data_IF_655669494183
#
_entry.id   IF_655669494183
#
_cell.length_a   1.000
_cell.length_b   1.000
_cell.length_c   1.000
_cell.angle_alpha   90.00
_cell.angle_beta   90.00
_cell.angle_gamma   90.00
#
_symmetry.space_group_name_H-M   'P 1'
#
loop_
_entity.id
_entity.type
_entity.pdbx_description
1 polymer ?
#
# COMPACT_ATOMS: atom_id res chain seq x y z
N UNK A 1 -2.96 -0.85 -59.29
CA UNK A 1 -3.17 -1.35 -58.42
C UNK A 1 -2.54 -0.80 -57.34
N UNK A 2 -3.07 -0.90 -56.13
CA UNK A 2 -3.14 -0.46 -54.57
C UNK A 2 -2.29 -1.28 -53.61
N UNK A 3 -1.34 -1.18 -52.69
CA UNK A 3 -1.18 -2.06 -51.68
C UNK A 3 -0.87 -0.23 -50.63
N UNK A 4 -1.66 -0.50 -49.50
CA UNK A 4 -1.77 0.46 -48.61
C UNK A 4 -1.42 -0.33 -46.99
N UNK A 5 -1.01 0.91 -45.90
CA UNK A 5 -0.85 0.62 -44.68
C UNK A 5 0.50 -0.27 -44.21
N UNK A 6 0.62 -0.98 -43.21
CA UNK A 6 0.84 -0.03 -41.89
C UNK A 6 2.46 0.64 -41.90
N UNK A 7 3.12 1.24 -40.48
CA UNK A 7 2.44 2.64 -39.49
C UNK A 7 3.51 2.16 -38.18
N UNK A 8 4.21 3.61 -38.19
CA UNK A 8 5.30 3.63 -37.68
C UNK A 8 4.77 4.01 -36.26
N UNK A 9 4.79 3.05 -35.24
CA UNK A 9 5.25 2.87 -33.96
C UNK A 9 6.01 3.99 -33.44
N UNK A 10 5.46 5.39 -32.96
CA UNK A 10 6.08 6.33 -32.56
C UNK A 10 6.92 6.42 -30.89
N UNK A 11 8.28 5.23 -30.71
CA UNK A 11 8.88 5.23 -29.42
C UNK A 11 9.26 6.71 -28.83
N UNK A 12 8.70 7.14 -27.54
CA UNK A 12 8.68 8.32 -27.03
C UNK A 12 10.10 7.66 -26.16
N UNK A 13 11.12 8.12 -26.77
CA UNK A 13 12.57 7.89 -26.04
C UNK A 13 12.23 9.00 -24.72
N UNK A 14 11.94 8.58 -23.62
CA UNK A 14 12.28 9.14 -22.32
C UNK A 14 13.80 9.65 -22.16
N UNK A 15 14.50 11.05 -22.06
CA UNK A 15 15.65 11.38 -21.97
C UNK A 15 15.82 11.17 -20.26
N UNK A 16 16.63 10.80 -19.96
CA UNK A 16 17.32 10.47 -18.42
C UNK A 16 18.32 11.40 -18.30
N UNK A 17 18.16 12.45 -17.85
CA UNK A 17 18.77 14.03 -17.05
C UNK A 17 19.49 13.22 -16.18
N UNK A 18 21.18 12.75 -16.78
CA UNK A 18 21.92 12.90 -15.62
C UNK A 18 22.32 14.43 -14.77
N UNK A 19 21.87 14.36 -13.22
CA UNK A 19 22.55 15.42 -12.53
C UNK A 19 24.18 14.58 -12.40
N UNK A 20 24.90 15.52 -12.59
CA UNK A 20 26.73 15.51 -12.24
C UNK A 20 27.18 15.78 -10.87
N UNK A 21 27.20 14.99 -10.42
CA UNK A 21 28.03 15.39 -8.54
C UNK A 21 28.97 15.91 -8.85
N UNK A 22 29.18 17.72 -8.47
CA UNK A 22 30.26 18.01 -8.73
C UNK A 22 30.80 17.93 -7.37
N UNK A 23 31.79 17.05 -7.14
CA UNK A 23 32.80 17.26 -5.99
C UNK A 23 33.73 18.06 -6.15
N UNK A 24 34.28 19.05 -5.15
CA UNK A 24 34.63 20.54 -5.18
C UNK A 24 35.51 20.05 -3.32
N UNK A 25 36.73 20.48 -3.23
CA UNK A 25 37.19 20.04 -1.84
C UNK A 25 37.69 21.07 -1.40
N UNK A 26 38.60 20.92 -0.63
CA UNK A 26 39.54 22.35 0.46
C UNK A 26 39.08 23.91 0.07
N UNK A 27 39.41 24.28 1.34
CA UNK A 27 40.69 24.77 1.87
C UNK A 27 40.19 24.32 3.67
N UNK A 28 40.69 24.29 4.33
CA UNK A 28 40.97 24.30 6.00
C UNK A 28 41.44 25.79 6.48
N UNK A 29 41.23 26.61 6.80
CA UNK A 29 42.01 27.87 7.64
C UNK A 29 41.59 27.44 9.27
N UNK A 30 42.08 27.88 9.94
CA UNK A 30 41.92 28.03 11.37
C UNK A 30 42.54 29.87 11.99
N UNK A 31 41.95 30.23 12.41
CA UNK A 31 42.22 30.91 13.92
C UNK A 31 40.74 31.45 14.72
N UNK A 32 41.49 31.34 16.08
CA UNK A 32 39.91 32.49 16.73
C UNK A 32 40.69 33.69 17.51
N UNK A 33 40.24 34.37 18.72
CA UNK A 33 39.06 34.53 19.12
C UNK A 33 38.94 36.77 19.11
N UNK A 34 37.53 36.65 19.44
CA UNK A 34 36.98 37.85 20.35
C UNK A 34 36.11 38.06 20.79
N UNK A 35 35.68 38.72 22.08
CA UNK A 35 34.79 39.46 22.70
C UNK A 35 35.53 40.38 23.31
N UNK A 36 34.81 41.27 24.29
CA UNK A 36 33.23 41.38 24.18
C UNK A 36 32.71 42.74 24.04
N UNK A 37 31.53 43.09 23.94
CA UNK A 37 30.43 43.56 24.99
C UNK A 37 29.42 44.06 24.29
N UNK A 38 27.87 43.98 24.72
CA UNK A 38 27.21 44.91 24.90
C UNK A 38 25.37 44.78 25.68
N UNK A 39 25.27 45.11 26.83
CA UNK A 39 23.87 45.57 27.04
C UNK A 39 22.62 45.62 26.57
N UNK A 40 21.87 44.87 27.53
CA UNK A 40 20.58 44.70 27.83
C UNK A 40 19.06 44.83 27.18
N UNK A 41 18.55 44.05 27.01
CA UNK A 41 17.54 44.11 27.44
C UNK A 41 16.50 42.66 27.30
N UNK A 42 15.64 42.44 28.18
CA UNK A 42 14.74 41.52 28.26
C UNK A 42 13.68 42.68 29.08
N UNK A 43 12.22 42.05 29.01
CA UNK A 43 11.30 41.19 28.46
C UNK A 43 10.59 41.40 27.53
N UNK A 44 9.03 40.12 27.69
CA UNK A 44 8.54 39.33 28.26
C UNK A 44 7.56 38.08 27.87
N UNK A 45 7.95 37.03 28.85
CA UNK A 45 6.43 36.36 27.77
C UNK A 45 5.59 36.24 28.89
N UNK A 46 3.61 36.13 28.44
CA UNK A 46 2.93 36.01 29.30
C UNK A 46 2.52 34.73 29.97
N UNK A 47 2.79 34.66 31.52
CA UNK A 47 2.69 33.78 31.96
C UNK A 47 1.08 33.20 32.73
N UNK A 48 1.29 31.83 32.23
CA UNK A 48 -0.48 31.51 32.54
C UNK A 48 -0.16 30.30 34.17
N UNK A 49 -0.33 31.54 35.23
CA UNK A 49 -0.38 30.45 36.78
C UNK A 49 -1.09 29.56 36.90
N UNK A 50 -0.61 27.86 37.12
CA UNK A 50 -1.26 27.40 37.81
C UNK A 50 -2.56 28.10 39.22
N UNK A 51 -3.49 27.46 39.51
CA UNK A 51 -4.09 26.80 40.83
C UNK A 51 -5.47 26.27 41.06
N UNK A 52 -5.91 25.39 41.83
CA UNK A 52 -7.19 25.09 42.53
C UNK A 52 -7.03 23.57 42.76
N UNK A 53 -6.64 23.23 43.76
CA UNK A 53 -6.65 22.12 44.41
C UNK A 53 -7.25 21.97 45.69
N UNK A 54 -8.43 21.39 45.51
CA UNK A 54 -9.01 20.78 46.61
C UNK A 54 -9.84 19.27 46.26
N UNK A 55 -9.89 18.23 47.31
CA UNK A 55 -9.61 16.93 47.92
C UNK A 55 -10.34 16.06 48.05
N UNK A 56 -10.23 15.07 47.44
CA UNK A 56 -10.69 13.42 47.91
C UNK A 56 -12.09 13.47 48.73
N UNK A 57 -12.63 12.68 48.16
CA UNK A 57 -13.53 11.71 48.78
C UNK A 57 -13.72 10.39 47.80
N UNK A 58 -13.13 9.30 48.40
CA UNK A 58 -12.84 8.04 47.33
C UNK A 58 -14.81 7.23 47.60
N UNK A 59 -15.08 6.92 46.26
CA UNK A 59 -15.98 5.53 46.34
C UNK A 59 -15.61 3.92 46.19
N UNK A 60 -16.23 3.21 46.88
CA UNK A 60 -15.53 2.01 47.26
C UNK A 60 -15.75 0.97 46.24
N UNK A 61 -14.33 0.40 45.96
CA UNK A 61 -14.48 -0.97 44.49
C UNK A 61 -15.44 -1.78 45.41
N UNK A 62 -16.34 -2.34 44.51
CA UNK A 62 -17.19 -3.64 45.23
C UNK A 62 -16.23 -4.66 44.57
N UNK A 63 -16.58 -5.47 44.93
CA UNK A 63 -15.47 -7.04 44.47
C UNK A 63 -15.99 -7.64 43.50
N UNK A 64 -15.08 -8.36 42.99
CA UNK A 64 -15.47 -8.97 41.82
C UNK A 64 -15.97 -10.81 42.91
N UNK A 65 -17.56 -11.15 41.73
CA UNK A 65 -18.06 -12.44 42.34
C UNK A 65 -16.92 -13.65 42.54
N UNK A 66 -17.13 -14.32 43.29
CA UNK A 66 -15.96 -15.20 43.63
C UNK A 66 -16.83 -16.57 43.15
N UNK A 67 -16.72 -16.92 41.49
CA UNK A 67 -16.88 -18.06 40.90
C UNK A 67 -15.88 -19.12 41.43
N UNK A 68 -16.56 -20.68 41.43
CA UNK A 68 -15.84 -21.51 42.17
C UNK A 68 -15.59 -22.20 41.02
N UNK A 69 -14.67 -22.33 40.62
CA UNK A 69 -13.85 -22.84 39.95
C UNK A 69 -13.99 -24.61 40.50
N UNK A 70 -14.35 -25.76 40.04
CA UNK A 70 -14.25 -27.46 40.56
C UNK A 70 -13.12 -27.93 40.23
N UNK A 71 -12.51 -28.66 40.80
CA UNK A 71 -11.23 -29.04 40.55
C UNK A 71 -11.22 -30.17 39.80
N UNK A 72 -10.55 -29.80 38.77
CA UNK A 72 -9.80 -30.78 37.71
C UNK A 72 -8.24 -31.87 38.47
N UNK A 73 -8.29 -32.97 37.96
CA UNK A 73 -7.09 -33.68 38.92
C UNK A 73 -5.42 -33.26 38.20
N UNK A 74 -4.53 -32.96 39.00
CA UNK A 74 -3.78 -32.59 38.20
C UNK A 74 -2.71 -34.36 37.64
N UNK A 75 -2.20 -34.25 36.34
CA UNK A 75 -1.38 -34.49 35.86
C UNK A 75 0.07 -33.96 35.21
N UNK A 76 1.10 -34.59 36.02
CA UNK A 76 2.41 -34.17 35.56
C UNK A 76 3.34 -33.92 34.43
N UNK A 77 4.28 -33.60 34.07
CA UNK A 77 4.75 -33.27 32.43
C UNK A 77 4.99 -33.93 31.55
N UNK A 78 5.32 -33.77 30.13
CA UNK A 78 6.83 -34.47 29.54
C UNK A 78 6.17 -32.83 28.54
N UNK A 79 7.21 -32.39 28.45
CA UNK A 79 8.37 -31.42 27.55
C UNK A 79 10.31 -32.26 27.49
N UNK A 80 10.90 -31.96 26.41
CA UNK A 80 9.99 -30.81 24.79
C UNK A 80 10.89 -31.61 23.62
N UNK A 81 10.35 -31.03 23.01
CA UNK A 81 10.29 -30.76 21.71
C UNK A 81 10.03 -29.68 20.48
N UNK A 82 10.43 -28.73 19.96
CA UNK A 82 9.72 -27.74 19.23
C UNK A 82 9.77 -27.96 17.73
N UNK A 83 8.90 -27.20 17.11
CA UNK A 83 9.15 -27.04 15.54
C UNK A 83 7.68 -26.87 15.35
N UNK A 84 6.84 -26.05 14.52
CA UNK A 84 6.51 -25.38 13.29
C UNK A 84 5.04 -26.22 13.21
N UNK A 85 4.07 -25.56 12.92
CA UNK A 85 3.59 -25.42 11.70
C UNK A 85 2.22 -24.44 12.12
N UNK A 86 2.15 -23.10 10.77
CA UNK A 86 0.75 -22.39 10.92
C UNK A 86 0.06 -23.13 9.82
N UNK A 87 -1.51 -22.86 10.00
CA UNK A 87 -2.58 -23.53 9.47
C UNK A 87 -2.21 -23.09 7.74
N UNK A 88 -2.55 -24.06 7.40
CA UNK A 88 -2.25 -24.46 5.48
C UNK A 88 -3.66 -24.03 5.32
N UNK A 89 -4.58 -22.77 4.29
CA UNK A 89 -5.66 -22.67 3.95
C UNK A 89 -5.54 -23.99 2.40
N UNK A 90 -6.07 -24.76 2.70
CA UNK A 90 -6.44 -26.12 1.43
C UNK A 90 -7.30 -24.92 0.63
N UNK A 91 -6.38 -25.04 -0.77
CA UNK A 91 -6.78 -24.63 -1.90
C UNK A 91 -7.63 -26.04 -2.83
N UNK A 92 -8.63 -25.51 -2.71
CA UNK A 92 -10.32 -26.42 -3.89
C UNK A 92 -10.41 -25.34 -5.06
N UNK A 93 -9.55 -24.70 -5.61
CA UNK A 93 -9.79 -24.24 -7.17
C UNK A 93 -9.77 -25.10 -7.72
N UNK A 94 -10.62 -25.25 -8.81
CA UNK A 94 -10.41 -26.32 -9.80
C UNK A 94 -8.99 -26.37 -10.60
N UNK A 95 -8.49 -27.28 -11.14
CA UNK A 95 -7.62 -27.21 -12.26
C UNK A 95 -7.87 -27.51 -13.68
N UNK A 96 -9.63 -27.72 -13.65
CA UNK A 96 -9.89 -28.04 -15.33
C UNK A 96 -9.95 -26.50 -16.07
N UNK A 97 -9.73 -25.33 -15.84
CA UNK A 97 -9.70 -24.05 -16.44
C UNK A 97 -8.47 -23.79 -17.29
N UNK A 98 -7.49 -24.06 -18.15
CA UNK A 98 -6.71 -24.34 -19.04
C UNK A 98 -7.19 -23.31 -20.37
N UNK A 99 -7.48 -21.72 -20.23
CA UNK A 99 -7.04 -20.54 -20.90
C UNK A 99 -6.19 -19.65 -20.56
N UNK A 100 -5.27 -18.80 -21.29
CA UNK A 100 -4.58 -17.80 -20.40
C UNK A 100 -4.94 -17.05 -20.25
N UNK A 101 -6.30 -16.56 -20.02
CA UNK A 101 -6.70 -15.09 -19.79
C UNK A 101 -5.87 -14.41 -18.31
N UNK A 102 -5.58 -13.16 -19.17
CA UNK A 102 -5.32 -12.22 -17.68
C UNK A 102 -6.76 -11.45 -16.64
N UNK A 103 -7.34 -12.50 -16.45
CA UNK A 103 -8.60 -11.98 -15.15
C UNK A 103 -7.71 -11.24 -14.19
N UNK A 104 -7.89 -9.65 -14.64
CA UNK A 104 -7.56 -8.74 -13.48
C UNK A 104 -8.48 -8.46 -12.08
N UNK A 105 -9.67 -8.91 -12.54
CA UNK A 105 -10.79 -8.88 -11.30
C UNK A 105 -10.40 -9.98 -10.83
N UNK A 106 -10.22 -9.65 -8.88
CA UNK A 106 -10.21 -11.05 -8.08
C UNK A 106 -11.60 -10.73 -7.54
N UNK A 107 -12.29 -11.61 -6.73
CA UNK A 107 -13.30 -10.87 -5.52
C UNK A 107 -12.88 -10.58 -4.37
N UNK A 108 -11.23 -11.11 -4.36
CA UNK A 108 -10.50 -10.36 -3.05
C UNK A 108 -9.09 -10.43 -4.01
N UNK A 109 -8.29 -9.69 -3.36
CA UNK A 109 -6.82 -9.77 -3.65
C UNK A 109 -5.95 -10.12 -2.09
N UNK A 110 -5.52 -11.26 -2.46
CA UNK A 110 -4.84 -12.43 -0.98
C UNK A 110 -3.42 -11.50 -0.74
N UNK A 111 -2.76 -12.25 -0.34
CA UNK A 111 -0.91 -11.70 0.11
C UNK A 111 -0.57 -13.15 -0.75
N UNK A 112 0.54 -12.83 -1.52
CA UNK A 112 1.30 -13.48 -2.47
C UNK A 112 2.48 -13.48 -1.84
N UNK A 113 3.12 -14.61 -1.60
CA UNK A 113 4.47 -14.52 -1.62
C UNK A 113 5.24 -15.88 -2.27
N UNK A 114 7.15 -15.44 -2.53
CA UNK A 114 7.63 -16.33 -3.19
C UNK A 114 7.20 -17.66 -3.47
N UNK A 115 7.24 -18.49 -4.78
CA UNK A 115 6.43 -19.92 -4.59
C UNK A 115 5.00 -20.12 -4.77
N UNK A 116 4.12 -19.20 -4.33
CA UNK A 116 3.09 -18.78 -4.53
C UNK A 116 2.41 -19.45 -5.85
N UNK A 117 1.34 -19.97 -5.98
CA UNK A 117 0.90 -20.39 -7.52
C UNK A 117 -0.67 -19.59 -7.41
N UNK A 118 -1.09 -20.13 -8.38
CA UNK A 118 -2.83 -19.86 -8.97
C UNK A 118 -3.10 -18.59 -9.59
N UNK A 119 -4.46 -18.36 -9.76
CA UNK A 119 -5.33 -17.36 -10.39
C UNK A 119 -4.97 -15.66 -9.86
N UNK A 120 -4.42 -15.85 -8.55
CA UNK A 120 -4.19 -14.33 -7.41
C UNK A 120 -2.53 -13.68 -8.97
N UNK A 121 -1.92 -15.21 -8.71
CA UNK A 121 0.01 -14.68 -8.99
C UNK A 121 -0.31 -14.59 -10.97
N UNK A 122 -1.58 -15.54 -11.34
CA UNK A 122 -1.80 -14.57 -12.61
C UNK A 122 -2.03 -13.44 -12.96
N UNK A 123 -3.04 -12.46 -12.23
CA UNK A 123 -3.52 -11.46 -12.51
C UNK A 123 -2.59 -10.49 -12.05
N UNK A 124 -1.49 -10.84 -10.91
CA UNK A 124 -0.16 -9.97 -10.59
C UNK A 124 0.39 -9.82 -11.75
N UNK A 125 1.04 -11.21 -12.47
CA UNK A 125 1.87 -11.15 -13.56
C UNK A 125 1.38 -10.34 -15.26
N UNK A 126 0.01 -10.55 -15.41
CA UNK A 126 -0.49 -9.16 -15.91
C UNK A 126 -0.62 -8.32 -15.71
N UNK A 127 -0.98 -7.76 -14.48
CA UNK A 127 -0.21 -6.13 -14.34
C UNK A 127 0.71 -5.72 -14.30
N UNK A 128 1.85 -6.36 -13.93
CA UNK A 128 3.18 -6.35 -13.69
C UNK A 128 3.66 -5.62 -15.13
N UNK A 129 2.89 -6.88 -16.38
CA UNK A 129 3.08 -6.48 -17.87
C UNK A 129 2.38 -5.12 -18.18
N UNK A 130 1.32 -5.08 -18.11
CA UNK A 130 0.20 -3.65 -18.45
C UNK A 130 0.92 -2.68 -17.50
N UNK A 131 2.19 -2.67 -16.88
CA UNK A 131 2.77 -1.49 -15.77
C UNK A 131 4.05 -0.98 -16.31
N UNK A 132 4.44 -1.98 -17.43
CA UNK A 132 5.92 -1.85 -17.74
C UNK A 132 6.78 -2.59 -17.45
N UNK A 133 6.46 -3.21 -16.47
CA UNK A 133 7.42 -4.02 -15.05
C UNK A 133 7.74 -5.22 -15.39
N UNK A 134 7.36 -5.55 -16.74
CA UNK A 134 7.81 -7.23 -17.44
C UNK A 134 8.80 -7.28 -18.35
N UNK A 135 9.14 -8.19 -19.33
CA UNK A 135 8.13 -9.17 -19.41
C UNK A 135 8.66 -10.49 -18.26
N UNK A 136 7.07 -10.85 -18.22
CA UNK A 136 7.01 -11.73 -17.03
C UNK A 136 5.83 -12.71 -17.92
N UNK A 137 6.62 -13.70 -17.92
CA UNK A 137 5.33 -15.08 -17.97
C UNK A 137 4.54 -15.33 -17.25
N UNK A 138 2.68 -15.18 -18.17
CA UNK A 138 2.15 -15.47 -16.92
C UNK A 138 1.34 -16.45 -16.97
N UNK A 139 2.31 -17.35 -16.46
CA UNK A 139 2.39 -19.06 -16.23
C UNK A 139 1.65 -19.26 -14.47
N UNK A 140 1.47 -18.33 -14.04
CA UNK A 140 0.37 -18.75 -12.78
C UNK A 140 1.64 -19.18 -11.80
N UNK A 141 2.44 -18.72 -11.40
CA UNK A 141 3.93 -19.42 -10.40
C UNK A 141 4.30 -18.15 -10.39
N UNK A 142 4.93 -17.74 -9.06
CA UNK A 142 5.42 -16.58 -8.45
C UNK A 142 7.14 -16.95 -8.26
N UNK A 143 7.52 -16.92 -9.70
CA UNK A 143 8.83 -17.66 -9.56
C UNK A 143 9.76 -16.53 -10.13
N UNK A 144 11.22 -16.95 -10.71
CA UNK A 144 12.68 -15.60 -10.80
C UNK A 144 12.19 -14.46 -11.22
N UNK A 145 11.20 -14.56 -12.43
CA UNK A 145 10.50 -13.55 -13.12
C UNK A 145 9.52 -12.95 -12.64
N UNK A 146 8.91 -13.27 -11.93
CA UNK A 146 7.98 -12.20 -11.31
C UNK A 146 8.58 -11.53 -10.16
N UNK A 147 9.39 -12.01 -8.81
CA UNK A 147 10.43 -11.47 -8.50
C UNK A 147 11.09 -10.58 -8.84
N UNK A 148 11.65 -11.11 -10.09
CA UNK A 148 12.35 -9.89 -11.06
C UNK A 148 11.72 -8.50 -11.49
N UNK A 149 10.35 -8.37 -11.68
CA UNK A 149 9.39 -7.39 -12.14
C UNK A 149 9.02 -6.64 -10.86
N UNK A 150 8.94 -7.79 -9.69
CA UNK A 150 8.48 -6.99 -8.19
C UNK A 150 9.90 -6.14 -7.99
N UNK A 151 11.06 -6.78 -8.04
CA UNK A 151 12.09 -5.52 -7.81
C UNK A 151 11.99 -4.38 -8.55
N UNK A 152 11.35 -4.74 -9.40
CA UNK A 152 11.36 -3.04 -10.35
C UNK A 152 10.39 -2.24 -9.95
N UNK A 153 9.49 -3.01 -9.49
CA UNK A 153 8.32 -2.02 -8.92
C UNK A 153 8.79 -1.53 -7.79
N UNK A 154 9.33 -2.43 -6.90
CA UNK A 154 10.02 -1.91 -5.62
C UNK A 154 10.84 -0.99 -5.90
N UNK A 155 11.52 -0.96 -6.98
CA UNK A 155 12.66 0.18 -7.07
C UNK A 155 11.82 1.47 -7.86
N UNK A 156 10.69 1.36 -8.12
CA UNK A 156 9.97 2.78 -8.22
C UNK A 156 9.17 3.84 -7.22
N UNK A 157 9.73 3.19 -6.07
CA UNK A 157 9.10 4.05 -5.04
C UNK A 157 10.23 4.40 -3.80
N UNK A 158 10.35 6.05 -3.76
CA UNK A 158 11.56 6.61 -3.01
C UNK A 158 10.92 6.63 -1.44
N UNK A 159 11.14 5.39 -1.06
CA UNK A 159 10.69 5.07 0.65
C UNK A 159 10.97 4.12 1.01
N UNK A 160 10.88 4.22 2.35
CA UNK A 160 10.81 2.57 2.99
C UNK A 160 10.28 1.20 2.14
N UNK A 161 10.97 0.32 1.80
CA UNK A 161 10.38 -0.66 1.32
C UNK A 161 9.32 -1.84 1.74
N UNK A 162 7.93 -2.09 1.06
CA UNK A 162 7.35 -2.95 1.87
C UNK A 162 8.22 -4.46 1.96
N UNK A 163 8.19 -5.08 2.53
CA UNK A 163 8.00 -6.42 3.14
C UNK A 163 8.73 -7.45 1.50
N UNK A 164 10.37 -7.56 1.72
CA UNK A 164 10.60 -7.73 -0.14
C UNK A 164 10.54 -8.69 -0.56
N UNK A 165 9.99 -8.74 -1.74
CA UNK A 165 9.23 -9.54 -2.27
C UNK A 165 7.83 -10.29 -1.75
N UNK A 166 7.26 -10.12 -0.90
CA UNK A 166 5.77 -10.05 -0.78
C UNK A 166 5.07 -9.16 -1.37
N UNK A 167 3.29 -9.54 -1.81
CA UNK A 167 2.84 -8.94 -2.19
C UNK A 167 1.61 -8.35 -1.36
N UNK A 168 1.62 -7.51 -0.48
CA UNK A 168 0.30 -7.29 0.57
C UNK A 168 -0.64 -6.55 -0.28
N UNK A 169 -1.82 -5.85 0.81
CA UNK A 169 -2.61 -5.08 -0.02
C UNK A 169 -2.21 -3.88 -0.26
N UNK A 170 -1.38 -2.78 0.32
CA UNK A 170 -0.38 -2.10 0.02
C UNK A 170 -0.01 -2.20 -1.95
N UNK A 171 0.56 -3.18 -1.74
CA UNK A 171 1.80 -3.31 -3.50
C UNK A 171 0.84 -4.05 -4.35
N UNK A 172 -0.70 -4.57 -3.94
CA UNK A 172 -1.65 -4.63 -4.94
C UNK A 172 -2.32 -3.41 -4.92
N UNK A 173 -2.43 -2.66 -4.54
CA UNK A 173 -3.08 -1.30 -4.92
C UNK A 173 -1.84 -0.54 -5.84
N UNK A 174 -1.20 -0.40 -5.12
CA UNK A 174 -0.17 0.67 -6.25
C UNK A 174 -0.04 -0.55 -7.47
N UNK A 175 0.33 -1.69 -7.77
CA UNK A 175 0.76 -2.14 -8.81
C UNK A 175 -0.86 -2.02 -9.99
N UNK A 176 -2.02 -2.11 -9.22
CA UNK A 176 -3.21 -1.99 -10.13
C UNK A 176 -3.45 -0.50 -10.54
N UNK A 177 -3.28 0.44 -9.33
CA UNK A 177 -3.23 1.81 -9.58
C UNK A 177 -1.79 2.38 -10.88
N UNK A 178 -0.88 1.53 -11.08
CA UNK A 178 -0.21 1.55 -12.19
C UNK A 178 -0.94 2.21 -13.57
N UNK A 179 -1.70 1.38 -13.81
CA UNK A 179 -2.63 0.79 -14.84
C UNK A 179 -3.48 2.41 -15.14
N UNK A 180 -3.54 3.00 -14.05
CA UNK A 180 -4.73 4.27 -14.26
C UNK A 180 -4.44 5.76 -14.51
N UNK A 181 -4.60 6.12 -15.61
CA UNK A 181 -4.47 7.49 -16.03
C UNK A 181 -4.37 8.24 -14.79
N UNK A 182 -4.92 10.02 -15.10
CA UNK A 182 -4.48 11.17 -14.58
C UNK A 182 -5.93 11.92 -14.14
N UNK A 183 -6.70 11.56 -15.10
CA UNK A 183 -8.05 11.67 -15.02
C UNK A 183 -9.12 11.94 -14.10
N UNK A 184 -9.51 13.05 -13.43
CA UNK A 184 -10.23 13.30 -12.09
C UNK A 184 -11.43 12.11 -12.40
N UNK A 185 -12.04 11.19 -11.31
CA UNK A 185 -12.94 10.15 -11.61
C UNK A 185 -14.17 10.72 -10.46
N UNK A 186 -15.47 10.66 -11.07
CA UNK A 186 -16.44 11.24 -9.72
C UNK A 186 -17.43 10.33 -9.86
N UNK A 187 -18.62 10.06 -9.43
CA UNK A 187 -20.29 9.97 -9.76
C UNK A 187 -20.42 10.34 -10.84
N UNK A 188 -20.30 9.01 -11.63
CA UNK A 188 -21.05 9.21 -13.14
C UNK A 188 -19.98 8.96 -14.37
N UNK A 189 -18.54 8.97 -13.86
CA UNK A 189 -17.59 8.44 -14.48
C UNK A 189 -18.08 7.06 -14.90
N UNK A 190 -17.17 6.71 -16.66
CA UNK A 190 -17.36 5.50 -16.22
C UNK A 190 -16.13 4.70 -17.37
N UNK A 191 -15.43 3.26 -17.40
CA UNK A 191 -14.64 2.88 -18.24
C UNK A 191 -13.29 2.30 -17.46
N UNK A 192 -12.49 2.02 -18.27
CA UNK A 192 -11.03 1.23 -18.09
C UNK A 192 -10.64 1.90 -16.41
N UNK A 193 -10.33 3.48 -16.49
CA UNK A 193 -10.16 3.96 -15.22
C UNK A 193 -10.69 3.87 -13.85
N UNK A 194 -12.27 3.56 -14.27
CA UNK A 194 -12.85 3.55 -12.65
C UNK A 194 -12.87 1.73 -12.78
N UNK A 195 -12.72 0.64 -14.17
CA UNK A 195 -13.15 -0.62 -13.55
C UNK A 195 -11.35 -1.19 -12.70
N UNK A 196 -10.03 -0.21 -12.87
CA UNK A 196 -9.30 -0.10 -12.43
C UNK A 196 -8.74 0.72 -10.81
N UNK A 197 -9.92 1.99 -10.84
CA UNK A 197 -9.90 2.37 -9.30
C UNK A 197 -11.10 1.08 -8.73
N UNK A 198 -11.97 0.65 -8.83
CA UNK A 198 -12.97 -0.19 -8.11
C UNK A 198 -11.72 -1.40 -7.90
N UNK A 199 -10.94 -2.24 -8.84
CA UNK A 199 -10.48 -3.03 -8.41
C UNK A 199 -9.24 -2.56 -7.20
N UNK A 200 -8.86 -1.47 -7.56
CA UNK A 200 -7.37 -0.68 -6.31
C UNK A 200 -8.11 -0.58 -4.85
N UNK A 201 -9.38 0.21 -5.31
CA UNK A 201 -10.40 -0.10 -3.76
C UNK A 201 -11.01 -1.18 -3.39
N UNK A 202 -10.51 -2.46 -3.64
CA UNK A 202 -11.00 -3.79 -3.42
C UNK A 202 -9.87 -4.35 -2.73
N UNK A 203 -8.80 -3.90 -3.55
CA UNK A 203 -7.25 -4.03 -2.87
C UNK A 203 -6.81 -3.71 -1.58
N UNK A 204 -7.40 -2.51 -1.57
CA UNK A 204 -7.21 -1.48 -0.31
C UNK A 204 -8.42 -1.54 0.84
N UNK A 205 -8.79 -2.94 0.77
CA UNK A 205 -9.76 -3.18 1.40
C UNK A 205 -11.51 -3.04 1.43
N UNK A 206 -11.74 -2.40 0.04
CA UNK A 206 -13.21 -1.78 0.24
C UNK A 206 -13.91 -3.18 -0.81
N UNK A 207 -15.05 -3.72 0.15
CA UNK A 207 -16.05 -4.36 -0.15
C UNK A 207 -17.11 -3.54 -1.11
N UNK A 208 -16.49 -3.76 -2.74
CA UNK A 208 -17.60 -3.07 -3.88
C UNK A 208 -17.58 -4.09 -4.98
N UNK A 209 -18.10 -3.78 -5.90
CA UNK A 209 -18.56 -4.43 -7.06
C UNK A 209 -17.52 -3.30 -8.14
N UNK A 210 -17.10 -4.32 -9.24
CA UNK A 210 -15.80 -4.07 -9.93
C UNK A 210 -16.88 -3.79 -11.49
N UNK A 211 -17.48 -2.94 -11.60
CA UNK A 211 -18.37 -2.90 -13.30
C UNK A 211 -17.67 -1.77 -14.21
N UNK A 212 -16.79 -0.93 -13.84
CA UNK A 212 -17.05 0.49 -14.73
C UNK A 212 -17.55 1.42 -14.69
N UNK A 213 -18.58 1.58 -13.54
CA UNK A 213 -19.62 2.45 -13.39
C UNK A 213 -19.31 3.22 -12.37
N UNK A 214 -19.08 4.49 -11.95
CA UNK A 214 -18.71 5.25 -10.79
C UNK A 214 -20.08 5.73 -10.46
N UNK A 215 -20.45 4.61 -9.66
CA UNK A 215 -21.97 4.75 -8.45
C UNK A 215 -21.56 4.90 -7.50
N UNK A 216 -23.18 5.19 -6.72
CA UNK A 216 -23.03 5.95 -5.13
C UNK A 216 -22.38 5.19 -4.31
N UNK A 217 -22.22 3.42 -4.45
CA UNK A 217 -21.39 2.39 -3.83
C UNK A 217 -19.38 2.86 -4.21
N UNK A 218 -19.61 2.80 -5.29
CA UNK A 218 -17.63 3.83 -6.02
C UNK A 218 -17.24 4.82 -4.83
N UNK A 219 -18.44 5.99 -4.69
CA UNK A 219 -18.18 7.36 -4.11
C UNK A 219 -18.25 7.13 -2.63
N UNK A 220 -18.78 5.94 -1.72
CA UNK A 220 -18.56 6.00 -0.64
C UNK A 220 -17.37 4.74 -0.25
N UNK A 221 -17.27 4.10 -1.13
CA UNK A 221 -15.16 3.41 -1.40
C UNK A 221 -14.60 4.66 -1.35
N UNK A 222 -14.35 5.71 -2.10
CA UNK A 222 -13.75 6.63 -2.24
C UNK A 222 -13.50 7.34 -0.95
N UNK A 223 -14.72 7.20 -0.71
CA UNK A 223 -14.53 8.43 0.54
C UNK A 223 -14.08 7.82 1.83
N UNK A 224 -14.23 6.73 1.92
CA UNK A 224 -13.23 5.75 2.90
C UNK A 224 -12.01 5.70 2.88
N UNK A 225 -11.92 5.33 1.95
CA UNK A 225 -10.28 5.76 1.59
C UNK A 225 -9.43 7.04 1.90
N UNK A 226 -10.56 8.07 1.17
CA UNK A 226 -10.14 9.62 1.51
C UNK A 226 -10.13 9.82 3.23
N UNK A 227 -10.80 9.44 4.13
CA UNK A 227 -11.27 9.33 5.71
C UNK A 227 -10.31 8.68 5.98
N UNK A 228 -9.62 7.07 5.58
CA UNK A 228 -8.59 6.43 6.15
C UNK A 228 -7.12 7.46 5.63
N UNK A 229 -7.18 7.64 4.77
CA UNK A 229 -5.48 8.52 4.30
C UNK A 229 -5.67 10.00 5.05
N UNK A 230 -7.00 10.19 5.83
CA UNK A 230 -6.99 12.46 6.32
C UNK A 230 -6.56 12.55 5.03
N UNK A 231 -7.09 12.71 3.55
CA UNK A 231 -7.05 13.68 2.67
C UNK A 231 -8.77 14.17 2.25
N UNK A 232 -10.09 14.14 3.16
CA UNK A 232 -10.97 14.43 3.46
C UNK A 232 -11.87 13.61 2.13
N UNK A 233 -13.19 13.65 2.65
CA UNK A 233 -14.07 12.21 1.88
C UNK A 233 -15.58 13.34 1.13
N UNK A 234 -14.67 13.83 0.36
CA UNK A 234 -15.62 14.48 -1.23
C UNK A 234 -15.99 13.25 -2.00
N UNK A 235 -15.41 12.32 -2.37
CA UNK A 235 -15.48 11.25 -2.87
C UNK A 235 -15.48 11.64 -4.68
N UNK A 236 -14.47 12.25 -4.86
CA UNK A 236 -13.76 12.62 -5.91
C UNK A 236 -12.27 12.44 -5.72
N UNK A 237 -12.03 11.65 -6.97
CA UNK A 237 -10.23 10.66 -7.43
C UNK A 237 -9.73 11.83 -7.69
N UNK A 238 -9.58 12.79 -6.92
CA UNK A 238 -8.77 13.98 -8.01
C UNK A 238 -6.61 13.72 -7.71
N UNK A 239 -5.82 14.36 -8.07
CA UNK A 239 -4.36 14.10 -8.02
C UNK A 239 -4.14 13.89 -6.33
N UNK A 240 -4.46 14.40 -5.42
CA UNK A 240 -3.81 13.48 -4.29
C UNK A 240 -4.63 12.59 -3.61
N UNK A 241 -5.99 12.27 -4.44
CA UNK A 241 -5.94 10.83 -4.43
C UNK A 241 -5.50 9.15 -4.98
N UNK A 242 -5.40 10.36 -6.21
CA UNK A 242 -4.37 9.19 -7.29
C UNK A 242 -3.19 8.70 -6.87
N UNK A 243 -2.54 10.22 -6.26
CA UNK A 243 -1.29 10.08 -5.55
C UNK A 243 -1.23 8.41 -4.92
N UNK A 244 -2.16 8.60 -3.51
CA UNK A 244 -2.28 7.97 -2.75
C UNK A 244 -2.53 6.21 -3.22
N UNK A 245 -3.05 6.36 -3.94
CA UNK A 245 -3.83 4.98 -4.98
C UNK A 245 -2.08 5.00 -5.68
N UNK A 246 -1.43 5.72 -6.27
CA UNK A 246 -0.29 5.22 -6.47
C UNK A 246 0.39 4.63 -6.11
N UNK A 247 0.95 5.48 -4.76
CA UNK A 247 1.92 4.92 -3.80
C UNK A 247 1.30 3.65 -2.80
N UNK A 248 0.21 3.58 -2.95
CA UNK A 248 -0.10 1.91 -2.50
C UNK A 248 -0.98 2.13 -1.00
N UNK A 249 -1.11 3.02 -0.78
CA UNK A 249 -2.42 3.32 0.60
C UNK A 249 -3.29 2.71 0.60
N UNK A 250 -4.32 2.19 1.70
CA UNK A 250 -5.37 0.98 1.99
C UNK A 250 -6.04 1.61 3.02
N UNK A 251 -7.25 1.46 2.91
CA UNK A 251 -8.22 1.79 4.25
C UNK A 251 -7.85 1.54 5.94
N UNK A 252 -7.05 0.39 5.97
CA UNK A 252 -6.74 -0.08 7.27
C UNK A 252 -5.66 -1.50 7.05
#
# INVERSE_FOLDING_TARGET
MQVSTRGHGGRRRWMRSAVAVAVLGMVLGACSPKAPDGTSAAPSAPAVSATNTEPLRPTTAEPLPTETAEPLTPTKPTEPAATTSAPTPSATDDPGSVSGDCTRTLPAYPELSPGAQGRAVRALQCFLNDADFGPVTVDGVYGAQTRAAMKRLEATYEGPAPKPGRVDAGVWVLVISRSMGNATLKQGSKGADVTTLQRALRAAGATITVNGLFGAETKRAVQRFQDANRIGADGIVGDETLFLLKSGATIG
#
